data_IF_342421761351
#
_entry.id   IF_342421761351
#
_cell.length_a   1.000
_cell.length_b   1.000
_cell.length_c   1.000
_cell.angle_alpha   90.00
_cell.angle_beta   90.00
_cell.angle_gamma   90.00
#
_symmetry.space_group_name_H-M   'P 1'
#
loop_
_entity.id
_entity.type
_entity.pdbx_description
1 polymer ?
#
# COMPACT_ATOMS: atom_id res chain seq x y z
N UNK A 1 6.09 -4.29 -3.97
CA UNK A 1 5.65 -3.88 -3.36
C UNK A 1 4.90 -2.97 -2.83
N UNK A 2 3.80 -2.74 -2.41
CA UNK A 2 2.46 -2.55 -2.30
C UNK A 2 2.51 -1.45 -1.67
N UNK A 3 2.60 -0.13 -2.10
CA UNK A 3 2.38 1.39 -1.78
C UNK A 3 1.12 2.52 -1.62
N UNK A 4 -0.20 2.19 -2.42
CA UNK A 4 -1.09 2.66 -2.90
C UNK A 4 -2.43 2.26 -2.93
N UNK A 5 -3.33 2.38 -2.46
CA UNK A 5 -4.41 1.93 -2.16
C UNK A 5 -4.86 1.40 -3.53
N UNK A 6 -4.53 1.08 -4.81
CA UNK A 6 -4.80 0.82 -6.33
C UNK A 6 -4.21 -0.51 -6.35
N UNK A 7 -2.60 -0.76 -5.47
CA UNK A 7 -1.91 -1.79 -5.43
C UNK A 7 -2.71 -2.57 -4.53
N UNK A 8 -3.68 -2.28 -3.06
CA UNK A 8 -4.07 -3.27 -2.64
C UNK A 8 -4.91 -3.64 -3.07
N UNK A 9 -6.32 -2.76 -3.54
CA UNK A 9 -7.57 -3.21 -4.49
C UNK A 9 -7.11 -4.31 -5.40
N UNK A 10 -5.83 -3.77 -6.39
CA UNK A 10 -5.69 -5.22 -7.29
C UNK A 10 -5.49 -6.35 -6.17
N UNK A 11 -4.79 -6.38 -5.32
CA UNK A 11 -4.17 -7.42 -4.61
C UNK A 11 -5.54 -8.19 -4.23
N UNK A 12 -6.34 -8.29 -3.37
CA UNK A 12 -7.61 -8.23 -2.78
C UNK A 12 -8.42 -8.86 -4.08
N UNK A 13 -8.48 -8.51 -5.73
CA UNK A 13 -9.17 -8.45 -6.90
C UNK A 13 -8.37 -9.53 -6.84
N UNK A 14 -7.66 -10.35 -6.96
CA UNK A 14 -6.68 -11.14 -7.19
C UNK A 14 -6.74 -12.33 -6.47
N UNK A 15 -7.58 -12.40 -5.16
CA UNK A 15 -7.67 -13.01 -4.14
C UNK A 15 -7.22 -13.36 -2.91
N UNK A 16 -6.53 -12.33 -2.71
CA UNK A 16 -5.93 -11.96 -1.14
C UNK A 16 -7.06 -11.97 -0.18
N UNK A 17 -6.80 -12.66 0.76
CA UNK A 17 -7.40 -12.09 1.84
C UNK A 17 -7.26 -10.85 2.79
N UNK A 18 -5.90 -10.41 2.62
CA UNK A 18 -5.37 -9.74 3.04
C UNK A 18 -3.92 -9.08 2.55
N UNK A 19 -4.00 -7.73 3.10
CA UNK A 19 -2.48 -7.08 2.70
C UNK A 19 -1.83 -6.55 4.04
N UNK A 20 -0.65 -7.14 3.45
CA UNK A 20 0.88 -7.03 4.15
C UNK A 20 1.21 -5.87 3.94
N UNK A 21 1.40 -4.58 4.50
CA UNK A 21 2.95 -3.06 4.03
C UNK A 21 4.07 -3.32 5.42
N UNK A 22 4.79 -2.69 4.52
CA UNK A 22 6.31 -2.65 4.77
C UNK A 22 6.90 -1.53 4.80
N UNK A 23 7.54 -1.30 4.02
CA UNK A 23 7.91 -0.39 2.97
C UNK A 23 7.21 1.40 3.27
N UNK A 24 6.12 1.05 2.85
CA UNK A 24 4.95 2.30 2.91
C UNK A 24 5.00 2.48 4.09
N UNK A 25 4.44 1.23 5.19
CA UNK A 25 4.20 1.71 6.62
C UNK A 25 5.37 2.87 7.49
N UNK A 26 6.24 2.16 6.89
CA UNK A 26 8.03 2.59 7.49
C UNK A 26 8.38 4.17 6.82
N UNK A 27 7.71 4.68 5.45
CA UNK A 27 7.83 5.95 5.29
C UNK A 27 6.86 6.59 5.46
N UNK A 28 5.40 5.93 6.06
CA UNK A 28 4.22 6.62 6.88
C UNK A 28 4.86 7.03 8.35
N UNK A 29 5.46 6.44 8.61
CA UNK A 29 6.19 7.03 10.05
C UNK A 29 7.78 7.83 10.16
N UNK A 30 7.77 8.39 8.91
CA UNK A 30 9.34 9.11 8.77
C UNK A 30 10.44 8.67 7.87
N UNK A 31 10.49 7.75 7.36
CA UNK A 31 11.64 7.09 7.02
C UNK A 31 12.11 7.71 5.63
N UNK A 32 13.15 7.89 5.35
CA UNK A 32 14.11 8.79 4.63
C UNK A 32 14.26 7.71 3.04
N UNK A 33 14.20 7.05 3.33
CA UNK A 33 14.62 5.75 2.29
C UNK A 33 16.25 5.98 2.00
N UNK A 34 17.05 5.87 3.38
CA UNK A 34 18.32 6.61 2.74
C UNK A 34 19.05 4.98 2.77
N UNK A 35 18.50 3.61 2.24
CA UNK A 35 19.30 2.53 2.42
C UNK A 35 20.30 1.93 3.30
N UNK A 36 20.23 2.62 4.75
CA UNK A 36 21.54 2.50 5.57
C UNK A 36 21.06 1.71 6.76
N UNK A 37 20.10 1.20 6.54
CA UNK A 37 19.70 0.43 7.30
C UNK A 37 20.04 -0.76 8.64
N UNK A 38 21.04 -1.51 7.63
CA UNK A 38 21.84 -2.47 8.09
C UNK A 38 23.13 -1.48 8.96
N UNK A 39 23.12 -0.29 8.71
CA UNK A 39 24.24 0.31 9.59
C UNK A 39 24.42 1.06 11.32
N UNK A 40 23.13 0.28 11.78
CA UNK A 40 22.50 0.82 12.46
C UNK A 40 22.51 2.68 13.13
N UNK A 41 22.75 3.26 11.75
CA UNK A 41 23.16 5.00 11.99
C UNK A 41 21.73 5.67 11.39
N UNK A 42 20.17 5.07 11.31
CA UNK A 42 19.25 5.50 11.17
C UNK A 42 18.81 7.30 11.58
N UNK A 43 18.70 8.03 10.65
CA UNK A 43 18.78 9.24 11.44
C UNK A 43 17.67 10.35 11.89
N UNK A 44 16.51 8.95 11.69
CA UNK A 44 15.26 9.33 12.33
C UNK A 44 14.53 7.92 12.64
N UNK A 45 15.67 7.74 13.36
CA UNK A 45 15.37 6.54 14.69
C UNK A 45 14.43 5.34 14.69
N UNK A 46 14.17 4.71 13.42
CA UNK A 46 13.24 3.79 13.00
C UNK A 46 14.12 2.23 12.77
N UNK A 47 15.46 2.27 12.16
CA UNK A 47 16.38 1.38 12.18
C UNK A 47 17.66 1.50 12.76
N UNK A 48 17.33 1.38 14.01
CA UNK A 48 18.80 1.30 14.87
C UNK A 48 18.62 1.11 16.12
N UNK A 49 19.26 0.64 16.99
CA UNK A 49 18.95 0.51 18.24
C UNK A 49 19.95 1.42 19.34
N UNK A 50 20.58 2.34 19.01
CA UNK A 50 21.69 3.36 19.81
C UNK A 50 20.40 4.64 20.20
N UNK A 51 20.56 4.72 21.29
CA UNK A 51 19.28 5.73 22.23
C UNK A 51 19.51 6.70 21.77
N UNK A 52 20.68 7.61 21.70
CA UNK A 52 20.55 9.14 21.06
C UNK A 52 19.53 9.56 19.55
N UNK A 53 19.90 7.94 18.72
CA UNK A 53 18.90 7.92 17.87
C UNK A 53 17.71 7.56 17.79
N UNK A 54 17.22 6.70 18.46
CA UNK A 54 15.92 5.80 18.71
C UNK A 54 14.88 6.90 19.55
N UNK A 55 15.66 7.80 20.02
CA UNK A 55 14.75 9.62 20.84
C UNK A 55 14.28 10.22 19.61
N UNK A 56 15.09 9.96 18.54
CA UNK A 56 14.55 11.22 17.00
C UNK A 56 13.28 10.20 16.75
N UNK A 57 12.71 9.18 17.03
CA UNK A 57 11.39 8.95 16.40
C UNK A 57 10.51 9.66 17.80
N UNK A 58 9.43 10.36 17.23
CA UNK A 58 8.48 11.11 17.79
C UNK A 58 7.09 10.06 17.43
N UNK A 59 7.31 8.78 18.33
CA UNK A 59 6.17 8.12 18.79
C UNK A 59 4.83 8.49 18.60
N UNK A 60 4.54 9.15 19.04
CA UNK A 60 2.66 9.69 19.24
C UNK A 60 2.17 10.16 17.75
N UNK A 61 3.00 10.97 17.04
CA UNK A 61 3.54 11.67 15.64
C UNK A 61 3.41 10.91 14.75
N UNK A 62 4.43 10.00 15.04
CA UNK A 62 4.71 8.92 13.96
C UNK A 62 3.35 7.76 13.74
N UNK A 63 2.88 7.23 14.91
CA UNK A 63 1.70 6.77 15.23
C UNK A 63 0.42 7.21 14.42
N UNK A 64 0.13 8.45 14.67
CA UNK A 64 -0.81 9.47 13.78
C UNK A 64 -0.22 9.68 12.26
N UNK A 65 0.93 9.91 12.14
CA UNK A 65 0.51 9.49 10.46
C UNK A 65 0.70 7.61 9.89
N UNK A 66 0.76 6.82 11.01
CA UNK A 66 0.64 5.27 10.19
C UNK A 66 -1.09 5.26 10.40
N UNK A 67 -1.83 5.96 11.17
CA UNK A 67 -3.27 5.52 11.33
C UNK A 67 -3.73 6.53 9.95
N UNK A 68 -3.08 8.28 9.96
CA UNK A 68 -3.77 8.42 8.85
C UNK A 68 -3.43 8.00 7.55
N UNK A 69 -2.54 7.27 7.45
CA UNK A 69 -1.98 6.27 6.17
C UNK A 69 -3.38 5.28 5.86
N UNK A 70 -3.70 4.88 7.25
CA UNK A 70 -4.32 3.68 6.86
C UNK A 70 -5.41 4.13 6.85
N UNK A 71 -6.20 4.99 6.95
CA UNK A 71 -7.53 5.61 7.41
C UNK A 71 -7.94 6.37 5.82
N UNK A 72 -6.82 7.08 4.97
CA UNK A 72 -7.09 7.29 3.81
C UNK A 72 -6.76 6.25 2.94
N UNK A 73 -5.87 5.62 2.87
CA UNK A 73 -5.84 4.57 2.33
C UNK A 73 -7.13 3.21 1.70
N UNK A 74 -7.72 2.73 3.28
CA UNK A 74 -8.93 2.65 3.38
C UNK A 74 -10.71 3.30 2.89
N UNK A 75 -10.22 4.66 2.97
CA UNK A 75 -11.21 5.57 2.26
C UNK A 75 -11.06 5.17 0.92
N UNK A 76 -10.18 5.44 0.19
CA UNK A 76 -10.07 5.32 -0.94
C UNK A 76 -10.69 3.70 -1.86
N UNK A 77 -10.17 3.07 -0.86
CA UNK A 77 -10.28 1.55 -1.10
C UNK A 77 -12.09 1.86 -1.31
N UNK A 78 -12.62 1.95 -0.33
CA UNK A 78 -14.18 2.00 0.19
C UNK A 78 -14.88 3.02 -1.12
N UNK A 79 -14.05 4.08 -1.84
CA UNK A 79 -14.55 4.92 -2.69
C UNK A 79 -14.92 4.20 -4.35
N UNK A 80 -13.65 2.93 -4.13
CA UNK A 80 -13.39 2.05 -5.22
C UNK A 80 -14.44 1.04 -5.41
N UNK A 81 -14.20 0.44 -3.97
CA UNK A 81 -15.05 -1.08 -4.01
C UNK A 81 -16.93 -0.26 -4.50
N UNK A 82 -17.39 0.56 -3.95
CA UNK A 82 -18.74 1.77 -4.75
C UNK A 82 -18.43 1.46 -6.11
N UNK A 83 -17.80 1.94 -6.74
CA UNK A 83 -17.57 2.48 -7.89
C UNK A 83 -17.49 0.93 -9.13
N UNK A 84 -17.33 -0.21 -8.22
CA UNK A 84 -17.06 -1.65 -8.78
C UNK A 84 -18.41 -2.00 -8.46
N UNK A 85 -19.41 -1.32 -7.60
CA UNK A 85 -20.60 -2.02 -7.11
C UNK A 85 -20.74 -2.85 -5.79
N UNK A 86 -19.84 -3.17 -5.19
CA UNK A 86 -19.09 -3.94 -3.81
C UNK A 86 -20.09 -2.41 -2.57
N UNK A 87 -20.72 -3.64 -1.72
CA UNK A 87 -20.81 -3.03 -0.75
C UNK A 87 -19.57 -2.77 0.78
N UNK A 88 -18.65 -3.95 0.33
CA UNK A 88 -17.54 -4.14 1.40
C UNK A 88 -16.41 -4.32 0.52
N UNK A 89 -14.99 -4.12 0.98
CA UNK A 89 -13.69 -3.86 0.42
C UNK A 89 -13.41 -5.05 0.11
N UNK A 90 -13.98 -6.81 0.79
CA UNK A 90 -13.68 -7.93 0.31
C UNK A 90 -14.78 -8.27 -0.80
N UNK A 91 -15.44 -7.22 -1.43
CA UNK A 91 -15.92 -7.75 -2.54
C UNK A 91 -15.30 -7.52 -3.74
N UNK A 92 -13.78 -6.84 -4.05
CA UNK A 92 -13.33 -7.18 -4.95
C UNK A 92 -12.87 -8.48 -5.41
N UNK A 93 -13.08 -8.47 -6.48
CA UNK A 93 -12.50 -9.92 -7.15
C UNK A 93 -12.07 -9.33 -8.77
N UNK A 94 -11.63 -10.54 -9.62
CA UNK A 94 -11.20 -10.66 -10.97
C UNK A 94 -11.61 -9.39 -11.97
N UNK A 95 -13.22 -9.41 -12.47
CA UNK A 95 -14.30 -8.67 -13.11
C UNK A 95 -13.83 -7.11 -12.59
N UNK A 96 -13.30 -6.93 -11.47
CA UNK A 96 -12.50 -5.37 -11.30
C UNK A 96 -11.43 -5.09 -11.18
N UNK A 97 -10.54 -5.95 -12.66
CA UNK A 97 -9.52 -5.29 -13.19
C UNK A 97 -9.70 -5.08 -14.65
N UNK A 98 -8.86 -4.47 -15.00
CA UNK A 98 -8.88 -3.94 -16.55
C UNK A 98 -7.65 -3.94 -16.95
N UNK A 99 -7.26 -4.17 -18.03
CA UNK A 99 -6.01 -3.25 -18.53
C UNK A 99 -5.93 -3.20 -19.70
N UNK A 100 -5.47 -2.09 -20.66
CA UNK A 100 -5.04 -1.42 -21.45
C UNK A 100 -4.15 -1.67 -22.56
N UNK A 101 -3.66 -2.76 -21.96
CA UNK A 101 -2.26 -3.47 -22.95
C UNK A 101 -2.68 -4.59 -23.33
N UNK A 102 -3.11 -4.77 -24.49
CA UNK A 102 -3.10 -5.85 -25.39
C UNK A 102 -3.06 -7.71 -24.57
N UNK A 103 -1.03 -7.32 -25.10
CA UNK A 103 -0.34 -8.38 -24.27
C UNK A 103 -0.79 -8.46 -23.11
N UNK A 104 -1.38 -8.22 -22.02
CA UNK A 104 -1.54 -8.29 -20.82
C UNK A 104 -2.79 -8.84 -20.61
N UNK A 105 -3.95 -8.61 -21.42
CA UNK A 105 -5.34 -8.78 -21.65
C UNK A 105 -4.70 -10.83 -22.10
N UNK A 106 -4.16 -10.81 -23.29
CA UNK A 106 -3.92 -12.06 -23.92
C UNK A 106 -3.37 -13.26 -23.09
N UNK A 107 -2.11 -12.47 -21.80
CA UNK A 107 -1.58 -13.16 -21.29
C UNK A 107 -2.05 -13.80 -19.26
N UNK A 108 -2.99 -12.71 -19.28
CA UNK A 108 -3.23 -12.91 -17.99
C UNK A 108 -4.81 -13.03 -17.70
N UNK A 109 -5.36 -13.25 -19.11
CA UNK A 109 -7.59 -13.37 -18.84
C UNK A 109 -7.74 -11.75 -18.31
N UNK A 110 -6.96 -10.69 -17.95
CA UNK A 110 -7.64 -9.19 -17.51
C UNK A 110 -8.22 -8.69 -18.34
N UNK A 111 -9.65 -8.33 -18.41
CA UNK A 111 -10.31 -7.52 -19.70
C UNK A 111 -9.42 -6.41 -20.28
N UNK A 112 -9.77 -6.31 -21.41
CA UNK A 112 -9.21 -5.28 -22.31
C UNK A 112 -10.12 -4.11 -22.38
N UNK A 113 -9.83 -2.93 -22.04
CA UNK A 113 -10.37 -1.27 -21.81
C UNK A 113 -10.01 -1.14 -22.93
N UNK A 114 -9.46 -1.40 -23.82
CA UNK A 114 -9.39 -0.08 -25.37
C UNK A 114 -10.57 -0.22 -26.46
N UNK A 115 -10.18 0.40 -26.94
CA UNK A 115 -10.79 0.57 -28.53
C UNK A 115 -10.28 -1.09 -28.91
N UNK A 116 -11.44 -1.67 -29.78
CA UNK A 116 -11.35 -3.01 -30.55
C UNK A 116 -10.61 -2.79 -31.93
#
# INVERSE_FOLDING_TARGET
GLRKPADFIKALALGADAVAVSNSAIQAIGCLAMRACHTNNCPVGIATQKPHLVSRLVVEKSAQQLANFFEASVGLMQVMARACGHDHVSGFNADDLTTWKREMSDLSGVRYGGLS
#
